data_IF_386198160574
#
_entry.id   IF_386198160574
#
_cell.length_a   1.000
_cell.length_b   1.000
_cell.length_c   1.000
_cell.angle_alpha   90.00
_cell.angle_beta   90.00
_cell.angle_gamma   90.00
#
_symmetry.space_group_name_H-M   'P 1'
#
loop_
_entity.id
_entity.type
_entity.pdbx_description
1 polymer ?
#
# COMPACT_ATOMS: atom_id res chain seq x y z
N UNK A 1 -3.59 15.24 17.79
CA UNK A 1 -5.10 15.61 17.36
C UNK A 1 -5.78 16.39 16.75
N UNK A 2 -5.32 16.53 15.67
CA UNK A 2 -6.19 17.05 14.48
C UNK A 2 -5.96 16.93 13.51
N UNK A 3 -7.15 16.22 12.88
CA UNK A 3 -7.68 15.38 11.34
C UNK A 3 -7.98 16.47 10.72
N UNK A 4 -6.78 17.25 10.29
CA UNK A 4 -7.01 18.21 8.82
C UNK A 4 -6.67 18.19 7.70
N UNK A 5 -7.18 16.88 7.15
CA UNK A 5 -6.90 16.23 5.88
C UNK A 5 -7.60 16.76 4.53
N UNK A 6 -7.69 17.96 4.54
CA UNK A 6 -8.15 18.70 2.94
C UNK A 6 -6.90 18.36 1.96
N UNK A 7 -7.55 17.00 1.11
CA UNK A 7 -6.55 16.82 -0.02
C UNK A 7 -7.62 16.69 -1.15
N UNK A 8 -7.44 18.12 -1.76
CA UNK A 8 -7.93 18.50 -3.26
C UNK A 8 -8.17 17.47 -3.97
N UNK A 9 -9.63 17.46 -4.69
CA UNK A 9 -9.99 16.47 -5.79
C UNK A 9 -11.28 17.24 -6.57
N UNK A 10 -10.80 16.98 -8.17
CA UNK A 10 -9.93 17.06 -8.79
C UNK A 10 -9.29 18.31 -8.76
N UNK A 11 -7.68 18.18 -9.26
CA UNK A 11 -6.59 19.27 -8.90
C UNK A 11 -6.78 20.78 -9.53
N UNK A 12 -8.06 20.31 -10.17
CA UNK A 12 -8.84 21.95 -11.36
C UNK A 12 -9.61 22.71 -10.61
N UNK A 13 -10.70 21.90 -9.69
CA UNK A 13 -11.76 22.75 -8.85
C UNK A 13 -11.67 23.29 -7.89
N UNK A 14 -10.71 22.78 -6.68
CA UNK A 14 -10.37 23.70 -6.04
C UNK A 14 -11.60 23.38 -4.83
N UNK A 15 -12.36 21.79 -4.39
CA UNK A 15 -13.66 21.66 -3.76
C UNK A 15 -12.89 21.08 -2.45
N UNK A 16 -12.87 22.02 -1.10
CA UNK A 16 -12.39 21.20 0.06
C UNK A 16 -13.36 20.87 0.68
N UNK A 17 -13.45 19.25 0.24
CA UNK A 17 -14.34 17.86 0.43
C UNK A 17 -13.45 17.37 1.30
N UNK A 18 -14.21 16.73 2.55
CA UNK A 18 -13.12 15.42 3.27
C UNK A 18 -13.22 14.19 2.45
N UNK A 19 -11.97 13.40 2.77
CA UNK A 19 -11.72 11.81 1.99
C UNK A 19 -13.06 11.24 2.71
N UNK A 20 -13.64 11.14 3.89
CA UNK A 20 -14.27 10.43 4.08
C UNK A 20 -15.91 10.78 3.23
N UNK A 21 -16.32 11.61 2.97
CA UNK A 21 -17.65 12.20 2.35
C UNK A 21 -17.46 11.60 0.55
N UNK A 22 -16.37 12.16 0.34
CA UNK A 22 -15.93 11.41 -1.50
C UNK A 22 -16.41 10.10 -1.05
N UNK A 23 -15.40 9.21 -0.14
CA UNK A 23 -15.76 7.77 0.08
C UNK A 23 -17.07 7.14 0.18
N UNK A 24 -17.76 7.90 0.79
CA UNK A 24 -19.45 7.87 1.35
C UNK A 24 -20.21 7.74 -0.18
N UNK A 25 -20.04 9.07 -0.79
CA UNK A 25 -20.49 9.02 -2.13
C UNK A 25 -20.50 8.38 -3.54
N UNK A 26 -18.97 7.74 -3.17
CA UNK A 26 -18.78 6.91 -4.44
C UNK A 26 -19.15 5.60 -4.18
N UNK A 27 -19.56 5.08 -2.70
CA UNK A 27 -20.50 3.96 -2.53
C UNK A 27 -21.70 3.73 -2.81
N UNK A 28 -22.57 5.07 -2.10
CA UNK A 28 -23.77 4.96 -2.91
C UNK A 28 -24.06 4.98 -4.14
N UNK A 29 -23.18 5.30 -5.02
CA UNK A 29 -23.16 5.31 -6.86
C UNK A 29 -22.79 4.06 -6.87
N UNK A 30 -22.38 3.12 -6.48
CA UNK A 30 -22.17 1.74 -6.50
C UNK A 30 -20.36 2.11 -7.75
N UNK A 31 -20.03 3.06 -7.28
CA UNK A 31 -18.75 3.71 -8.31
C UNK A 31 -17.14 2.58 -7.73
N UNK A 32 -16.67 2.15 -8.28
CA UNK A 32 -15.62 1.15 -8.02
C UNK A 32 -14.77 1.71 -8.61
N UNK A 33 -13.47 1.87 -8.13
CA UNK A 33 -12.54 2.90 -8.74
C UNK A 33 -11.67 1.32 -8.92
N UNK A 34 -11.30 0.90 -9.81
CA UNK A 34 -10.03 -0.34 -10.95
C UNK A 34 -8.71 0.77 -10.46
N UNK A 35 -8.53 0.65 -9.07
CA UNK A 35 -7.06 1.11 -9.13
C UNK A 35 -5.84 -0.41 -9.53
N UNK A 36 -4.62 0.34 -10.14
CA UNK A 36 -3.68 -0.89 -10.16
C UNK A 36 -3.12 -1.02 -8.63
N UNK A 37 -3.41 -2.49 -8.55
CA UNK A 37 -3.16 -3.13 -7.29
C UNK A 37 -1.19 -2.59 -6.80
N UNK A 38 -0.80 -2.36 -6.05
CA UNK A 38 0.39 -1.85 -6.06
C UNK A 38 1.45 -3.38 -5.90
N UNK A 39 2.38 -3.24 -6.99
CA UNK A 39 3.01 -4.66 -7.05
C UNK A 39 3.89 -4.49 -5.99
N UNK A 40 3.46 -5.34 -5.08
CA UNK A 40 4.15 -5.46 -3.73
C UNK A 40 5.18 -7.12 -3.88
N UNK A 41 5.20 -7.68 -4.73
CA UNK A 41 6.21 -8.32 -5.57
C UNK A 41 7.43 -8.00 -6.36
N UNK A 42 7.16 -6.62 -6.59
CA UNK A 42 8.46 -5.43 -6.90
C UNK A 42 8.93 -5.26 -6.44
N UNK A 43 10.49 -5.49 -6.27
CA UNK A 43 11.14 -4.65 -5.34
C UNK A 43 11.71 -3.31 -6.06
N UNK A 44 11.13 -2.86 -4.87
CA UNK A 44 11.66 -1.09 -5.00
C UNK A 44 13.17 -1.13 -4.68
N UNK A 45 14.10 0.04 -6.00
CA UNK A 45 15.43 0.00 -5.91
C UNK A 45 15.48 0.70 -4.21
N UNK A 46 17.02 0.11 -4.08
CA UNK A 46 17.79 -1.01 -3.76
C UNK A 46 17.22 -1.89 -2.76
N UNK A 47 15.96 -2.48 -2.40
CA UNK A 47 15.97 -3.30 -1.93
C UNK A 47 17.14 -4.76 -1.34
N UNK A 48 17.67 -4.53 -0.58
CA UNK A 48 18.80 -5.22 -0.07
C UNK A 48 17.61 -6.87 0.15
N UNK A 49 18.22 -7.85 -0.64
CA UNK A 49 17.45 -9.28 -0.46
C UNK A 49 18.30 -9.90 0.51
N UNK A 50 17.68 -9.82 1.41
CA UNK A 50 18.23 -10.67 2.74
C UNK A 50 17.92 -11.98 2.25
N UNK A 51 19.02 -12.66 2.09
CA UNK A 51 19.36 -14.54 2.21
C UNK A 51 18.91 -14.57 3.50
N UNK A 52 18.14 -16.00 3.73
CA UNK A 52 18.40 -16.61 4.75
C UNK A 52 19.31 -16.75 5.26
N UNK A 53 19.57 -16.98 6.84
CA UNK A 53 20.47 -16.95 7.55
C UNK A 53 20.84 -18.69 7.22
N UNK A 54 20.08 -20.00 6.56
CA UNK A 54 20.29 -20.85 6.65
C UNK A 54 20.78 -21.38 4.89
N UNK A 55 21.24 -20.48 3.91
CA UNK A 55 21.31 -20.09 2.39
C UNK A 55 22.16 -20.97 2.22
N UNK A 56 22.57 -21.85 2.06
CA UNK A 56 23.85 -22.75 1.59
C UNK A 56 24.24 -23.96 2.75
N UNK A 57 22.98 -23.97 3.64
CA UNK A 57 24.05 -24.93 4.93
C UNK A 57 22.72 -26.47 4.20
N UNK A 58 23.84 -27.20 4.79
CA UNK A 58 22.87 -28.42 4.51
C UNK A 58 22.35 -28.88 5.96
N UNK A 59 21.05 -28.93 6.27
CA UNK A 59 20.18 -29.32 7.31
C UNK A 59 20.02 -30.41 7.41
N UNK A 60 21.22 -31.13 8.31
CA UNK A 60 21.62 -32.96 8.53
C UNK A 60 20.55 -33.32 9.68
N UNK A 61 20.35 -32.58 10.64
CA UNK A 61 19.64 -32.60 11.91
C UNK A 61 18.74 -31.59 12.10
N UNK A 62 17.74 -31.73 13.13
CA UNK A 62 17.06 -31.13 13.40
C UNK A 62 17.10 -29.97 14.25
N UNK A 63 18.39 -30.13 14.93
CA UNK A 63 19.16 -28.83 15.54
C UNK A 63 20.27 -28.29 14.26
N UNK A 64 19.98 -27.30 13.24
CA UNK A 64 21.31 -27.11 13.19
C UNK A 64 21.18 -25.37 13.33
N UNK A 65 22.45 -25.63 14.32
CA UNK A 65 23.02 -23.88 14.55
C UNK A 65 24.23 -23.84 13.53
#
# INVERSE_FOLDING_TARGET
MCFNNTRVFPAEQGYAVNRKRVRRLMQRMGLETIYPKPRVSQPSEPSVRYPYLLRGTSITSRDHV
#
